data_IF_204854257001
#
_entry.id   IF_204854257001
#
_cell.length_a   1.000
_cell.length_b   1.000
_cell.length_c   1.000
_cell.angle_alpha   90.00
_cell.angle_beta   90.00
_cell.angle_gamma   90.00
#
_symmetry.space_group_name_H-M   'P 1'
#
loop_
_entity.id
_entity.type
_entity.pdbx_description
1 polymer ?
#
# COMPACT_ATOMS: atom_id res chain seq x y z
N UNK A 1 76.04 -16.59 32.93
CA UNK A 1 74.57 -16.52 33.57
C UNK A 1 73.53 -15.87 32.71
N UNK A 2 72.59 -16.85 32.53
CA UNK A 2 71.05 -16.03 31.78
C UNK A 2 70.86 -14.94 30.75
N UNK A 3 71.02 -15.44 29.85
CA UNK A 3 69.84 -15.07 28.82
C UNK A 3 68.67 -13.66 29.13
N UNK A 4 68.19 -13.13 27.86
CA UNK A 4 67.23 -12.41 27.66
C UNK A 4 67.12 -12.22 26.55
N UNK A 5 66.65 -12.62 25.53
CA UNK A 5 66.04 -12.17 24.12
C UNK A 5 64.80 -11.02 24.84
N UNK A 6 64.25 -10.51 24.16
CA UNK A 6 62.96 -9.94 24.09
C UNK A 6 63.09 -9.74 22.71
N UNK A 7 61.90 -10.49 22.21
CA UNK A 7 61.06 -10.52 20.73
C UNK A 7 60.19 -9.33 21.28
N UNK A 8 59.90 -8.20 20.29
CA UNK A 8 59.05 -6.77 20.44
C UNK A 8 57.90 -7.50 19.62
N UNK A 9 57.03 -8.19 20.10
CA UNK A 9 55.89 -8.65 18.84
C UNK A 9 55.13 -7.80 18.81
N UNK A 10 54.78 -7.21 17.40
CA UNK A 10 54.04 -5.81 16.55
C UNK A 10 52.75 -6.46 17.27
N UNK A 11 51.97 -5.74 18.15
CA UNK A 11 50.20 -5.99 18.11
C UNK A 11 49.62 -5.11 17.12
N UNK A 12 49.36 -5.52 16.01
CA UNK A 12 47.97 -4.74 14.99
C UNK A 12 46.46 -5.10 15.61
N UNK A 13 46.15 -4.23 16.43
CA UNK A 13 45.12 -4.43 16.69
C UNK A 13 43.91 -3.97 15.57
N UNK A 14 43.57 -5.27 15.10
CA UNK A 14 42.57 -5.45 13.91
C UNK A 14 41.23 -5.03 14.67
N UNK A 15 40.88 -3.59 14.81
CA UNK A 15 39.50 -2.75 15.53
C UNK A 15 38.73 -2.44 13.89
N UNK A 16 38.27 -3.90 12.89
CA UNK A 16 37.35 -4.04 11.76
C UNK A 16 37.05 -4.85 11.85
N UNK A 17 35.67 -5.65 12.91
CA UNK A 17 34.26 -6.07 12.59
C UNK A 17 33.26 -5.46 12.26
N UNK A 18 32.73 -4.03 12.91
CA UNK A 18 31.85 -3.65 12.89
C UNK A 18 31.27 -2.94 11.87
N UNK A 19 32.25 -2.27 10.52
CA UNK A 19 31.55 -2.05 9.56
C UNK A 19 31.13 -2.88 8.39
N UNK A 20 32.15 -4.10 8.12
CA UNK A 20 31.31 -4.76 7.56
C UNK A 20 29.88 -5.47 7.66
N UNK A 21 29.59 -6.02 9.12
CA UNK A 21 28.09 -5.99 9.60
C UNK A 21 27.17 -5.21 9.31
N UNK A 22 27.45 -4.21 9.01
CA UNK A 22 26.22 -3.12 8.34
C UNK A 22 26.01 -3.65 7.45
N UNK A 23 27.22 -4.02 6.20
CA UNK A 23 27.10 -3.63 4.80
C UNK A 23 26.18 -4.24 4.23
N UNK A 24 26.13 -5.62 4.88
CA UNK A 24 24.92 -6.92 4.54
C UNK A 24 24.12 -7.15 4.66
N UNK A 25 23.18 -6.04 5.90
CA UNK A 25 22.10 -6.06 6.37
C UNK A 25 20.95 -5.45 5.04
N UNK A 26 20.06 -6.12 4.30
CA UNK A 26 19.52 -5.51 3.45
C UNK A 26 18.48 -4.46 4.18
N UNK A 27 17.95 -2.80 3.68
CA UNK A 27 17.23 -1.87 3.90
C UNK A 27 16.06 -2.48 4.50
N UNK A 28 15.00 -2.31 5.67
CA UNK A 28 14.18 -2.31 6.07
C UNK A 28 12.94 -1.71 4.90
N UNK A 29 12.63 -2.16 4.59
CA UNK A 29 10.99 -1.75 3.31
C UNK A 29 9.58 -1.57 4.23
N UNK A 30 9.36 0.03 4.11
CA UNK A 30 8.57 0.49 4.53
C UNK A 30 7.29 0.38 3.69
N UNK A 31 6.24 -0.21 3.35
CA UNK A 31 4.96 0.00 2.60
C UNK A 31 4.16 0.33 2.65
N UNK A 32 3.71 1.98 2.42
CA UNK A 32 2.36 2.51 2.71
C UNK A 32 1.44 2.56 1.42
N UNK A 33 0.25 2.17 1.59
CA UNK A 33 -1.06 2.18 0.57
C UNK A 33 -2.15 2.52 1.00
N UNK A 34 -2.91 3.16 0.26
CA UNK A 34 -4.11 4.05 0.34
C UNK A 34 -5.43 3.43 -0.18
N UNK A 35 -6.72 2.95 0.34
CA UNK A 35 -7.88 2.49 -0.50
C UNK A 35 -8.48 3.83 -0.80
N UNK A 36 -9.33 3.56 -1.94
CA UNK A 36 -10.38 4.45 -2.06
C UNK A 36 -9.84 5.46 -3.31
N UNK A 37 -8.58 6.20 -2.46
CA UNK A 37 -8.24 7.43 -3.15
C UNK A 37 -8.90 8.63 -3.96
N UNK A 38 -9.93 9.04 -3.31
CA UNK A 38 -11.11 9.62 -3.70
C UNK A 38 -10.55 11.32 -3.27
N UNK A 39 -10.51 11.34 -2.35
CA UNK A 39 -10.41 13.17 -1.37
C UNK A 39 -9.26 13.83 -2.10
N UNK A 40 -9.61 15.36 -2.62
CA UNK A 40 -8.37 15.65 -3.54
C UNK A 40 -7.63 16.63 -2.34
N UNK A 41 -7.98 16.92 -1.64
CA UNK A 41 -6.98 17.11 -0.35
C UNK A 41 -6.44 16.45 0.12
N UNK A 42 -6.80 15.26 0.52
CA UNK A 42 -5.74 13.81 1.00
C UNK A 42 -4.25 13.34 -0.60
N UNK A 43 -5.44 13.85 -1.76
CA UNK A 43 -4.28 13.54 -2.54
C UNK A 43 -3.13 14.86 -2.72
N UNK A 44 -2.93 15.58 -2.03
CA UNK A 44 -2.40 17.01 -1.86
C UNK A 44 -1.37 16.49 -0.36
N UNK A 45 -2.20 16.08 0.48
CA UNK A 45 -1.87 16.00 2.10
C UNK A 45 -1.05 14.80 1.50
N UNK A 46 -1.09 13.44 1.23
CA UNK A 46 -0.42 11.99 0.56
C UNK A 46 0.73 12.21 -0.09
N UNK A 47 1.08 13.30 -1.14
CA UNK A 47 1.67 13.78 -2.08
C UNK A 47 3.13 14.43 -1.57
N UNK A 48 3.22 15.54 -0.65
CA UNK A 48 3.48 15.80 0.26
C UNK A 48 4.24 15.74 1.23
N UNK A 49 3.73 15.03 2.13
CA UNK A 49 3.59 13.85 3.17
C UNK A 49 4.90 12.58 2.27
N UNK A 50 4.74 12.50 1.25
CA UNK A 50 5.93 11.52 0.45
C UNK A 50 7.03 12.34 0.55
N UNK A 51 6.90 13.33 -0.60
CA UNK A 51 8.30 14.42 -1.32
C UNK A 51 8.63 14.88 0.23
N UNK A 52 8.48 15.42 1.19
CA UNK A 52 9.06 15.50 2.22
C UNK A 52 9.75 14.58 3.16
N UNK A 53 9.49 13.16 2.76
CA UNK A 53 10.42 12.29 3.51
C UNK A 53 11.02 11.42 2.34
N UNK A 54 10.91 11.77 1.12
CA UNK A 54 11.85 10.73 0.09
C UNK A 54 10.94 9.51 0.25
N UNK A 55 9.42 9.54 0.34
CA UNK A 55 8.71 8.15 0.58
C UNK A 55 7.99 7.86 -1.39
N UNK A 56 7.48 6.82 -1.52
CA UNK A 56 7.22 6.67 -2.75
C UNK A 56 5.80 5.79 -2.03
N UNK A 57 4.31 6.42 -2.34
CA UNK A 57 2.79 5.44 -1.83
C UNK A 57 2.58 4.87 -3.10
N UNK A 58 1.48 3.90 -2.80
CA UNK A 58 0.82 3.37 -3.36
C UNK A 58 -1.23 3.27 -3.30
N UNK A 59 -1.49 4.15 -4.45
CA UNK A 59 -3.17 4.17 -4.24
C UNK A 59 -3.54 3.14 -5.02
N UNK A 60 -4.35 2.52 -4.62
CA UNK A 60 -5.66 1.86 -4.73
C UNK A 60 -6.72 2.79 -5.40
N UNK A 61 -6.89 2.82 -6.49
CA UNK A 61 -7.92 3.76 -6.79
C UNK A 61 -9.51 3.14 -7.36
N UNK A 62 -10.71 3.35 -6.35
CA UNK A 62 -11.29 2.91 -6.98
C UNK A 62 -12.22 3.59 -8.35
N UNK A 63 -12.71 3.58 -9.28
CA UNK A 63 -13.31 3.71 -10.80
C UNK A 63 -14.42 4.21 -10.77
N UNK A 64 -15.39 4.04 -9.51
CA UNK A 64 -16.37 5.29 -9.86
C UNK A 64 -16.50 6.36 -8.89
N UNK A 65 -14.64 6.77 -8.54
CA UNK A 65 -15.02 7.89 -8.45
C UNK A 65 -14.16 8.79 -9.82
N UNK A 66 -14.34 8.26 -10.58
CA UNK A 66 -14.10 8.83 -11.95
C UNK A 66 -15.12 9.17 -12.92
N UNK A 67 -16.07 8.91 -12.18
CA UNK A 67 -17.55 8.35 -12.22
C UNK A 67 -18.77 9.62 -12.01
N UNK A 68 -19.50 10.83 -12.75
CA UNK A 68 -20.05 11.36 -11.54
C UNK A 68 -21.62 10.84 -12.02
N UNK A 69 -22.88 11.45 -11.52
CA UNK A 69 -24.03 11.41 -11.43
C UNK A 69 -25.07 10.77 -13.05
N UNK A 70 -24.05 11.55 -13.86
CA UNK A 70 -24.38 11.42 -15.64
C UNK A 70 -23.75 9.66 -16.18
N UNK A 71 -22.83 9.70 -15.17
CA UNK A 71 -22.01 8.54 -16.36
C UNK A 71 -21.93 7.20 -14.96
N UNK A 72 -22.70 7.73 -13.90
CA UNK A 72 -22.78 5.75 -12.85
C UNK A 72 -23.76 4.75 -13.54
N UNK A 73 -24.63 5.57 -14.16
CA UNK A 73 -25.12 4.08 -15.33
C UNK A 73 -24.46 3.37 -16.12
N UNK A 74 -23.48 3.82 -16.45
CA UNK A 74 -23.15 3.06 -17.66
C UNK A 74 -22.10 2.23 -16.79
N UNK A 75 -21.80 1.61 -15.40
CA UNK A 75 -21.09 1.11 -14.37
C UNK A 75 -22.35 0.07 -13.66
N UNK A 76 -22.21 -1.44 -14.09
CA UNK A 76 -22.69 -2.07 -13.51
C UNK A 76 -21.74 -2.94 -12.87
N UNK A 77 -21.67 -3.64 -11.34
CA UNK A 77 -21.01 -4.56 -11.40
C UNK A 77 -21.51 -6.05 -11.20
N UNK A 78 -20.62 -6.82 -11.39
CA UNK A 78 -20.81 -8.83 -11.09
C UNK A 78 -22.21 -8.67 -10.01
N UNK A 79 -23.50 -9.28 -10.58
CA UNK A 79 -24.41 -9.34 -9.56
C UNK A 79 -25.18 -7.85 -8.79
N UNK A 80 -25.02 -6.97 -9.08
CA UNK A 80 -25.46 -5.70 -8.74
C UNK A 80 -26.52 -4.71 -9.95
N UNK A 81 -26.93 -3.97 -9.36
CA UNK A 81 -28.08 -3.04 -10.06
C UNK A 81 -27.01 -2.08 -10.75
N UNK A 82 -27.63 -1.64 -12.21
CA UNK A 82 -26.63 -0.51 -12.77
C UNK A 82 -26.68 0.85 -11.32
N UNK A 83 -25.75 1.23 -11.81
CA UNK A 83 -24.65 2.51 -11.02
C UNK A 83 -25.13 2.21 -9.89
N UNK A 84 -25.15 1.54 -9.06
CA UNK A 84 -24.45 1.09 -7.60
C UNK A 84 -23.55 1.02 -7.22
N UNK A 85 -22.78 1.52 -5.83
CA UNK A 85 -20.97 1.66 -5.53
C UNK A 85 -21.57 1.41 -3.95
N UNK A 86 -20.99 0.88 -3.22
CA UNK A 86 -20.81 0.78 -1.89
C UNK A 86 -20.22 2.27 -1.38
N UNK A 87 -19.34 3.22 -2.09
CA UNK A 87 -18.39 4.25 -1.91
C UNK A 87 -18.92 4.96 -2.19
N UNK A 88 -19.96 5.15 -3.48
CA UNK A 88 -20.56 6.47 -4.15
C UNK A 88 -19.92 6.38 -5.15
N UNK A 89 -19.69 7.66 -5.77
CA UNK A 89 -19.39 8.01 -7.39
C UNK A 89 -18.81 9.64 -6.84
N UNK A 90 -18.12 10.53 -7.75
CA UNK A 90 -17.86 11.74 -7.97
C UNK A 90 -18.96 12.82 -7.91
N UNK A 91 -19.00 13.71 -7.47
CA UNK A 91 -20.20 14.76 -7.18
C UNK A 91 -20.20 15.39 -8.00
N UNK A 92 -18.88 16.05 -8.92
CA UNK A 92 -18.66 16.86 -10.04
C UNK A 92 -17.61 16.86 -10.93
N UNK A 93 -17.95 16.90 -12.40
CA UNK A 93 -17.02 16.87 -13.03
C UNK A 93 -15.35 18.17 -12.95
N UNK A 94 -15.87 18.85 -12.21
CA UNK A 94 -14.68 19.82 -11.25
C UNK A 94 -13.65 18.80 -10.63
N UNK A 95 -14.43 17.87 -9.54
CA UNK A 95 -13.64 17.32 -8.74
C UNK A 95 -13.01 16.19 -9.51
N UNK A 96 -13.63 15.58 -10.39
CA UNK A 96 -12.77 14.21 -11.45
C UNK A 96 -11.88 14.87 -11.96
N UNK A 97 -11.74 16.33 -12.60
CA UNK A 97 -10.63 17.02 -13.14
C UNK A 97 -9.39 16.94 -12.65
N UNK A 98 -9.56 17.06 -11.18
CA UNK A 98 -8.77 17.85 -10.46
C UNK A 98 -7.81 16.63 -9.64
N UNK A 99 -8.89 15.28 -9.77
CA UNK A 99 -8.73 13.89 -9.18
C UNK A 99 -7.86 13.57 -9.88
N UNK A 100 -8.09 13.74 -11.52
CA UNK A 100 -7.15 13.18 -12.62
C UNK A 100 -5.86 13.69 -12.68
N UNK A 101 -5.58 15.16 -12.41
CA UNK A 101 -4.28 15.91 -11.89
C UNK A 101 -3.63 15.15 -11.06
N UNK A 102 -4.38 15.31 -9.64
CA UNK A 102 -3.78 14.14 -9.01
C UNK A 102 -3.12 13.15 -9.03
N UNK A 103 -3.87 12.13 -9.60
CA UNK A 103 -3.28 10.68 -9.98
C UNK A 103 -2.14 11.20 -11.33
N UNK A 104 -2.32 11.83 -12.23
CA UNK A 104 -1.41 11.84 -12.99
C UNK A 104 -0.25 12.40 -12.07
N UNK A 105 0.10 13.25 -11.75
CA UNK A 105 0.83 13.76 -11.15
C UNK A 105 1.72 13.43 -9.58
N UNK A 106 1.08 12.01 -9.31
CA UNK A 106 1.48 11.22 -8.12
C UNK A 106 2.39 9.81 -9.20
N UNK A 107 2.14 9.61 -10.27
CA UNK A 107 2.58 8.96 -11.34
C UNK A 107 4.04 9.46 -11.37
N UNK A 108 3.71 10.49 -11.99
CA UNK A 108 5.07 11.23 -12.17
C UNK A 108 6.03 11.29 -11.20
N UNK A 109 5.45 11.42 -10.04
CA UNK A 109 6.53 11.77 -8.66
C UNK A 109 7.11 10.24 -8.13
N UNK A 110 6.69 8.73 -8.71
CA UNK A 110 7.15 7.41 -8.60
C UNK A 110 6.21 6.87 -7.60
N UNK A 111 4.76 7.61 -7.23
CA UNK A 111 4.08 6.93 -6.84
C UNK A 111 3.48 5.43 -7.57
N UNK A 112 3.08 4.44 -6.97
CA UNK A 112 2.13 3.58 -7.67
C UNK A 112 0.79 3.58 -7.61
N UNK A 113 0.32 3.67 -8.44
CA UNK A 113 -1.53 3.46 -9.44
C UNK A 113 -1.59 2.27 -9.36
N UNK A 114 -2.42 1.96 -8.56
CA UNK A 114 -3.13 0.40 -8.55
C UNK A 114 -4.37 0.52 -8.45
N UNK A 115 -5.23 -0.91 -8.57
CA UNK A 115 -6.35 -0.93 -9.18
C UNK A 115 -7.11 -1.64 -7.46
N UNK A 116 -8.35 -0.83 -7.51
CA UNK A 116 -9.27 -1.27 -5.85
C UNK A 116 -10.52 -1.46 -6.10
N UNK A 117 -10.79 -1.83 -7.50
CA UNK A 117 -12.27 -2.00 -8.61
C UNK A 117 -12.86 -1.12 -8.68
N UNK A 118 -13.91 -0.75 -8.74
CA UNK A 118 -15.19 0.18 -9.28
C UNK A 118 -15.77 0.27 -7.87
N UNK A 119 -17.34 -0.57 -7.67
CA UNK A 119 -17.85 -0.43 -6.68
C UNK A 119 -17.75 -0.58 -5.71
N UNK A 120 -16.92 -0.95 -5.24
CA UNK A 120 -15.81 -1.76 -3.35
C UNK A 120 -17.13 -2.60 -3.30
N UNK A 121 -17.52 -3.58 -4.20
CA UNK A 121 -18.08 -4.33 -3.63
C UNK A 121 -17.21 -6.17 -2.96
N UNK A 122 -17.78 -6.70 -2.01
CA UNK A 122 -17.67 -8.23 -1.23
C UNK A 122 -17.28 -9.20 -2.81
N UNK A 123 -16.43 -9.39 -3.63
CA UNK A 123 -16.03 -10.42 -4.50
C UNK A 123 -15.38 -11.73 -3.76
N UNK A 124 -16.25 -11.94 -2.88
CA UNK A 124 -15.73 -13.49 -2.76
C UNK A 124 -15.95 -14.43 -3.28
N UNK A 125 -17.31 -14.37 -3.65
CA UNK A 125 -18.21 -15.11 -4.75
C UNK A 125 -17.97 -15.47 -6.01
N UNK A 126 -17.21 -14.20 -6.64
CA UNK A 126 -17.07 -13.58 -7.88
C UNK A 126 -16.65 -14.82 -8.88
N UNK A 127 -16.45 -15.25 -9.82
CA UNK A 127 -15.95 -15.76 -10.82
C UNK A 127 -14.74 -15.68 -11.32
N UNK A 128 -13.93 -15.89 -12.13
CA UNK A 128 -13.10 -15.29 -13.16
C UNK A 128 -13.44 -14.39 -14.20
N UNK A 129 -14.47 -14.58 -14.60
CA UNK A 129 -15.41 -13.96 -15.73
C UNK A 129 -15.96 -12.68 -14.85
N UNK A 130 -16.69 -12.83 -13.55
CA UNK A 130 -17.19 -11.91 -12.77
C UNK A 130 -15.81 -10.35 -12.61
N UNK A 131 -14.86 -10.95 -11.73
CA UNK A 131 -13.65 -10.34 -11.66
C UNK A 131 -12.97 -9.70 -12.87
N UNK A 132 -12.84 -10.42 -14.39
CA UNK A 132 -12.27 -10.03 -15.58
C UNK A 132 -13.02 -9.19 -15.82
N UNK A 133 -14.71 -8.70 -15.51
CA UNK A 133 -15.39 -7.59 -16.19
C UNK A 133 -15.16 -6.58 -15.41
N UNK A 134 -15.41 -6.60 -13.79
CA UNK A 134 -14.81 -5.68 -12.89
C UNK A 134 -13.52 -4.91 -13.37
N UNK A 135 -12.55 -5.53 -13.39
CA UNK A 135 -10.71 -5.06 -14.20
C UNK A 135 -11.31 -4.36 -15.95
N UNK A 136 -11.96 -4.82 -16.31
CA UNK A 136 -11.93 -4.73 -17.86
C UNK A 136 -12.83 -3.10 -17.80
N UNK A 137 -14.09 -3.02 -17.18
CA UNK A 137 -14.59 -1.51 -16.66
C UNK A 137 -13.37 -0.60 -15.87
N UNK A 138 -12.83 -0.87 -15.04
CA UNK A 138 -11.85 -0.17 -14.04
C UNK A 138 -11.22 0.35 -15.45
N UNK A 139 -10.08 -0.53 -16.23
CA UNK A 139 -9.92 0.29 -17.26
C UNK A 139 -9.94 0.88 -18.11
N UNK A 140 -11.16 0.17 -19.00
CA UNK A 140 -12.23 1.33 -19.91
C UNK A 140 -12.72 2.82 -18.93
N UNK A 141 -12.89 2.85 -17.63
CA UNK A 141 -12.92 4.49 -17.25
C UNK A 141 -11.67 4.68 -17.09
N UNK A 142 -10.36 4.92 -16.65
CA UNK A 142 -9.04 5.20 -17.16
C UNK A 142 -8.86 5.77 -17.81
N UNK A 143 -8.99 4.75 -19.45
CA UNK A 143 -8.60 5.07 -20.70
C UNK A 143 -9.82 6.55 -20.93
N UNK A 144 -10.97 6.19 -20.80
CA UNK A 144 -11.83 7.36 -20.84
C UNK A 144 -12.14 8.50 -19.94
N UNK A 145 -11.40 8.60 -18.85
CA UNK A 145 -11.36 9.36 -18.20
C UNK A 145 -11.60 11.26 -17.87
N UNK A 146 -10.55 11.83 -18.71
CA UNK A 146 -9.94 12.84 -19.56
C UNK A 146 -10.99 13.42 -20.35
N UNK A 147 -11.50 12.37 -20.82
CA UNK A 147 -12.35 12.46 -22.12
C UNK A 147 -14.17 12.79 -21.88
N UNK A 148 -14.11 12.16 -20.64
CA UNK A 148 -15.37 11.99 -20.09
C UNK A 148 -16.27 13.76 -19.35
N UNK A 149 -14.95 14.00 -18.76
CA UNK A 149 -15.00 15.69 -18.11
C UNK A 149 -14.55 16.21 -19.55
N UNK A 150 -14.57 16.39 -20.46
CA UNK A 150 -14.40 17.36 -21.62
C UNK A 150 -12.85 17.94 -21.61
N UNK A 151 -12.02 17.03 -21.36
CA UNK A 151 -10.10 17.21 -21.71
C UNK A 151 -9.68 15.97 -22.27
N UNK A 152 -8.22 16.94 -22.70
CA UNK A 152 -7.34 15.73 -23.47
C UNK A 152 -6.68 15.06 -22.33
N UNK A 153 -6.33 13.84 -22.73
CA UNK A 153 -5.13 13.43 -21.82
C UNK A 153 -3.98 13.63 -21.96
N UNK A 154 -2.71 13.76 -20.54
CA UNK A 154 -1.60 14.26 -21.23
C UNK A 154 -1.27 13.36 -21.83
N UNK A 155 0.12 13.46 -22.44
CA UNK A 155 1.05 12.95 -23.06
C UNK A 155 2.08 11.30 -21.85
N UNK A 156 1.49 10.22 -21.99
CA UNK A 156 1.78 9.14 -21.44
C UNK A 156 0.59 8.81 -20.43
N UNK A 157 -0.58 9.46 -20.13
CA UNK A 157 -1.41 8.72 -19.82
C UNK A 157 -2.32 7.43 -19.83
N UNK A 158 -2.29 7.09 -21.55
CA UNK A 158 -2.45 6.13 -22.00
C UNK A 158 -1.55 4.78 -21.95
N UNK A 159 -0.27 5.15 -21.45
CA UNK A 159 0.72 4.21 -21.40
C UNK A 159 0.65 3.96 -19.44
N UNK A 160 0.42 5.10 -19.10
CA UNK A 160 0.04 4.81 -17.72
C UNK A 160 -1.09 3.76 -17.52
N UNK A 161 -2.47 3.64 -17.93
CA UNK A 161 -3.11 3.01 -18.08
C UNK A 161 -2.84 1.47 -18.48
N UNK A 162 -2.95 1.46 -19.44
CA UNK A 162 -2.21 -0.08 -20.24
C UNK A 162 -1.24 -0.66 -19.68
N UNK A 163 -0.11 -0.08 -19.17
CA UNK A 163 1.33 -0.52 -18.87
C UNK A 163 2.13 -0.49 -17.11
N UNK A 164 1.55 1.19 -16.91
CA UNK A 164 1.50 1.42 -15.48
C UNK A 164 1.18 0.78 -14.15
N UNK A 165 -0.19 0.49 -14.51
CA UNK A 165 -0.73 -0.17 -13.11
C UNK A 165 -1.00 -1.42 -13.22
N UNK A 166 -0.40 -2.32 -12.12
CA UNK A 166 0.12 -3.39 -11.93
C UNK A 166 -0.08 -3.79 -10.30
N UNK A 167 -1.11 -2.97 -9.93
CA UNK A 167 -1.27 -3.86 -8.71
C UNK A 167 -2.77 -3.56 -8.19
N UNK A 168 -3.12 -4.90 -7.61
CA UNK A 168 -4.59 -4.31 -7.23
C UNK A 168 -4.75 -4.92 -5.55
N UNK A 169 -6.12 -4.42 -5.13
CA UNK A 169 -6.65 -4.86 -3.72
C UNK A 169 -7.98 -4.98 -3.84
N UNK A 170 -8.28 -6.08 -3.10
CA UNK A 170 -9.93 -7.04 -3.30
C UNK A 170 -10.30 -5.82 -1.95
N UNK A 171 -11.06 -5.00 -2.48
CA UNK A 171 -12.75 -4.76 -1.53
C UNK A 171 -12.37 -5.39 -0.24
N UNK A 172 -12.89 -4.91 0.97
CA UNK A 172 -12.84 -5.27 2.09
C UNK A 172 -11.67 -6.47 2.76
N UNK A 173 -10.66 -6.61 1.95
CA UNK A 173 -9.63 -7.30 2.24
C UNK A 173 -10.46 -8.97 1.85
N UNK A 174 -11.49 -8.50 0.81
CA UNK A 174 -12.03 -10.07 0.82
C UNK A 174 -11.44 -10.91 -0.65
N UNK A 175 -10.04 -11.28 -0.52
CA UNK A 175 -9.37 -11.99 -1.75
C UNK A 175 -9.72 -13.29 -1.19
N UNK A 176 -10.47 -14.05 -2.25
CA UNK A 176 -10.57 -15.86 -2.35
C UNK A 176 -9.12 -15.97 -2.30
N UNK A 177 -9.18 -17.12 -1.82
CA UNK A 177 -8.10 -18.10 -2.13
C UNK A 177 -8.86 -18.93 -3.01
N UNK A 178 -8.47 -18.92 -3.97
CA UNK A 178 -9.07 -19.37 -5.18
C UNK A 178 -8.56 -19.37 -6.20
N UNK A 179 -8.44 -19.98 -7.75
CA UNK A 179 -7.90 -19.81 -9.19
C UNK A 179 -8.50 -18.67 -9.71
N UNK A 180 -9.93 -18.51 -9.31
CA UNK A 180 -10.39 -17.30 -10.17
C UNK A 180 -10.28 -15.85 -10.47
N UNK A 181 -9.99 -15.00 -8.76
CA UNK A 181 -9.69 -14.30 -8.66
C UNK A 181 -8.28 -13.91 -9.96
N UNK A 182 -7.09 -14.76 -8.87
CA UNK A 182 -5.62 -14.87 -9.54
C UNK A 182 -6.09 -15.04 -11.40
N UNK A 183 -6.36 -15.87 -11.48
CA UNK A 183 -6.74 -16.00 -13.08
C UNK A 183 -7.41 -15.05 -14.00
N UNK A 184 -8.41 -13.89 -13.05
CA UNK A 184 -8.68 -12.69 -13.87
C UNK A 184 -7.01 -11.44 -13.98
N UNK A 185 -6.84 -11.68 -12.43
CA UNK A 185 -6.11 -10.60 -12.27
C UNK A 185 -4.40 -11.06 -13.03
N UNK A 186 -4.10 -12.28 -13.76
CA UNK A 186 -2.93 -12.70 -15.23
C UNK A 186 -4.07 -12.33 -15.90
N UNK A 187 -4.82 -12.10 -16.21
CA UNK A 187 -5.43 -11.98 -18.04
C UNK A 187 -5.24 -10.41 -18.11
N UNK A 188 -5.82 -9.72 -16.54
CA UNK A 188 -5.90 -8.06 -16.42
C UNK A 188 -4.30 -7.54 -15.96
N UNK A 189 -3.28 -8.50 -16.49
CA UNK A 189 -1.76 -7.95 -16.55
C UNK A 189 -1.01 -7.17 -14.91
N UNK A 190 -2.05 -8.01 -14.38
CA UNK A 190 -1.44 -7.32 -13.17
C UNK A 190 -0.38 -8.49 -12.56
N UNK A 191 0.71 -7.58 -11.95
CA UNK A 191 1.74 -8.63 -11.19
C UNK A 191 1.74 -8.68 -9.77
N UNK A 192 1.05 -8.05 -8.61
CA UNK A 192 0.98 -7.81 -7.27
C UNK A 192 -0.56 -8.25 -7.03
N UNK A 193 -1.11 -8.90 -5.89
CA UNK A 193 -2.13 -8.77 -5.07
C UNK A 193 -2.19 -8.45 -3.67
N UNK A 194 -2.45 -7.25 -3.15
CA UNK A 194 -2.42 -6.95 -1.82
C UNK A 194 -3.61 -7.09 -0.74
N UNK A 195 -4.25 -8.34 -0.86
CA UNK A 195 -5.70 -8.37 -0.59
C UNK A 195 -5.28 -9.24 0.81
N UNK A 196 -4.23 -9.49 1.48
CA UNK A 196 -4.16 -10.49 2.06
C UNK A 196 -4.40 -10.22 3.35
N UNK A 197 -4.25 -11.07 4.18
CA UNK A 197 -3.94 -10.57 5.68
C UNK A 197 -2.81 -11.54 6.39
N UNK A 198 -2.02 -11.53 6.83
CA UNK A 198 -1.16 -12.07 7.80
C UNK A 198 -1.22 -11.93 9.05
N UNK A 199 -0.44 -12.76 9.87
CA UNK A 199 -0.58 -12.94 11.62
C UNK A 199 0.31 -12.13 11.71
N UNK A 200 1.26 -11.40 11.02
CA UNK A 200 2.58 -10.31 11.33
C UNK A 200 2.60 -9.89 9.81
N UNK A 201 3.85 -9.07 10.10
CA UNK A 201 4.64 -8.49 9.15
C UNK A 201 5.22 -10.12 8.59
N UNK A 202 5.37 -10.70 7.03
CA UNK A 202 5.65 -11.79 6.42
C UNK A 202 6.01 -10.74 4.72
N UNK A 203 6.84 -12.01 4.08
CA UNK A 203 7.01 -11.62 3.12
C UNK A 203 6.29 -12.30 2.36
N UNK A 204 5.77 -11.44 1.13
CA UNK A 204 5.05 -11.61 -0.08
C UNK A 204 5.40 -13.33 -0.39
N UNK A 205 4.48 -14.25 -0.95
CA UNK A 205 4.39 -15.03 -1.50
C UNK A 205 3.79 -14.96 -3.12
N UNK A 206 4.68 -15.72 -3.74
CA UNK A 206 3.95 -15.84 -5.34
C UNK A 206 3.08 -16.89 -5.70
N UNK A 207 2.06 -16.95 -5.55
CA UNK A 207 0.98 -18.15 -6.26
C UNK A 207 0.45 -18.05 -7.75
N UNK A 208 0.58 -18.52 -8.51
CA UNK A 208 0.54 -18.84 -9.94
C UNK A 208 1.02 -17.61 -11.11
N UNK A 209 2.06 -16.71 -10.11
CA UNK A 209 2.97 -15.92 -11.22
C UNK A 209 2.16 -14.65 -10.67
N UNK A 210 1.60 -14.44 -9.20
CA UNK A 210 0.91 -13.28 -8.78
C UNK A 210 1.72 -13.05 -7.78
N UNK A 211 2.57 -12.28 -7.38
CA UNK A 211 3.15 -11.90 -6.09
C UNK A 211 2.01 -11.39 -5.28
N UNK A 212 1.79 -11.81 -4.03
CA UNK A 212 0.67 -11.69 -2.73
C UNK A 212 1.42 -10.93 -1.62
N UNK A 213 1.03 -9.92 -1.41
CA UNK A 213 0.86 -9.27 -0.21
C UNK A 213 -0.12 -9.33 0.82
N UNK A 214 0.54 -9.28 1.89
CA UNK A 214 -1.09 -9.01 3.61
C UNK A 214 -0.10 -8.01 4.29
N UNK A 215 -1.57 -7.44 4.40
CA UNK A 215 -1.66 -6.49 5.55
C UNK A 215 -1.18 -7.16 6.78
N UNK A 216 0.06 -6.73 8.11
CA UNK A 216 0.02 -7.73 9.37
C UNK A 216 -0.73 -7.41 9.69
N UNK A 217 -1.06 -8.75 10.93
CA UNK A 217 -1.46 -8.31 12.32
C UNK A 217 -0.52 -7.34 13.27
N UNK A 218 -0.49 -6.49 14.16
CA UNK A 218 0.44 -5.76 14.33
C UNK A 218 0.19 -5.52 16.32
N UNK A 219 0.69 -5.58 16.99
CA UNK A 219 0.26 -5.54 17.85
C UNK A 219 -0.47 -3.88 18.89
N UNK A 220 -1.14 -3.91 19.68
CA UNK A 220 -1.77 -2.65 19.69
C UNK A 220 -2.51 -2.54 20.94
N UNK A 221 -2.03 -0.85 21.80
CA UNK A 221 -2.44 -0.93 23.37
C UNK A 221 -2.24 -1.77 24.37
N UNK A 222 -2.29 -1.53 25.75
CA UNK A 222 -1.37 -2.10 26.74
C UNK A 222 -1.53 -3.93 26.81
N UNK A 223 -2.34 -4.44 26.21
CA UNK A 223 -2.64 -5.83 26.20
C UNK A 223 -2.12 -6.09 25.04
N UNK A 224 -1.27 -5.61 24.09
CA UNK A 224 -0.73 -5.93 22.44
C UNK A 224 -1.52 -7.03 21.80
N UNK A 225 -3.18 -6.84 21.75
CA UNK A 225 -3.28 -7.16 21.10
C UNK A 225 -3.73 -7.20 19.54
N UNK A 226 -3.41 -8.19 18.79
CA UNK A 226 -3.37 -8.02 17.36
C UNK A 226 -4.11 -7.22 16.75
N UNK A 227 -4.39 -6.09 15.70
CA UNK A 227 -4.86 -5.49 14.96
C UNK A 227 -4.38 -5.58 13.55
N UNK A 228 -4.97 -5.71 12.69
CA UNK A 228 -4.71 -5.19 10.89
C UNK A 228 -4.06 -4.00 11.13
N UNK A 229 -3.28 -3.48 10.69
CA UNK A 229 -1.95 -2.60 10.27
C UNK A 229 -3.10 -1.37 9.41
N UNK A 230 -3.93 -1.41 9.77
CA UNK A 230 -4.99 -0.05 9.03
C UNK A 230 -5.91 0.48 9.66
N UNK A 231 -5.68 1.32 9.54
CA UNK A 231 -6.27 2.74 9.90
C UNK A 231 -7.94 2.21 10.21
N UNK A 232 -9.00 1.56 9.71
CA UNK A 232 -9.95 1.44 10.26
C UNK A 232 -9.98 0.48 11.26
N UNK A 233 -9.10 -0.95 11.03
CA UNK A 233 -9.26 -1.53 11.92
C UNK A 233 -8.26 -0.42 13.73
N UNK A 234 -7.92 0.24 13.23
CA UNK A 234 -7.78 1.13 15.00
C UNK A 234 -8.96 1.89 15.21
N UNK A 235 -9.81 2.70 14.20
CA UNK A 235 -10.75 3.24 14.17
C UNK A 235 -11.46 2.53 14.96
N UNK A 236 -12.35 1.16 14.50
CA UNK A 236 -13.57 0.15 14.99
C UNK A 236 -12.84 0.15 16.30
N UNK A 237 -11.65 0.05 16.77
CA UNK A 237 -10.93 -0.47 18.05
C UNK A 237 -11.03 0.85 18.99
N UNK A 238 -10.72 1.62 18.77
CA UNK A 238 -10.51 3.16 19.70
C UNK A 238 -11.66 3.84 19.90
N UNK A 239 -12.63 4.05 18.52
CA UNK A 239 -13.89 4.69 19.01
C UNK A 239 -15.54 3.92 18.14
N UNK A 240 -15.41 2.35 18.18
CA UNK A 240 -16.51 1.67 17.88
C UNK A 240 -16.82 1.89 16.01
N UNK A 241 -16.06 2.67 15.38
CA UNK A 241 -16.33 3.00 14.23
C UNK A 241 -17.13 4.16 14.25
N UNK A 242 -16.92 4.91 15.10
CA UNK A 242 -17.69 6.19 15.39
C UNK A 242 -16.44 7.34 15.61
N UNK A 243 -16.98 9.05 15.06
CA UNK A 243 -16.19 9.83 14.56
C UNK A 243 -16.34 10.63 16.46
N UNK A 244 -14.84 10.21 16.36
CA UNK A 244 -14.51 11.21 18.17
C UNK A 244 -13.32 11.85 17.77
N UNK A 245 -13.65 13.06 17.89
CA UNK A 245 -12.34 13.91 17.61
C UNK A 245 -11.66 14.94 19.25
N UNK A 246 -12.58 14.14 20.04
CA UNK A 246 -12.12 14.80 21.36
C UNK A 246 -11.09 14.15 21.78
N UNK A 247 -11.07 12.46 21.73
CA UNK A 247 -9.56 11.84 21.95
C UNK A 247 -8.84 11.17 20.74
N UNK A 248 -8.95 12.26 19.27
CA UNK A 248 -8.21 12.04 18.62
C UNK A 248 -6.98 12.58 18.91
N UNK A 249 -6.17 12.77 19.84
CA UNK A 249 -4.65 12.98 20.41
C UNK A 249 -4.29 11.39 20.78
N UNK A 250 -5.38 10.77 21.52
CA UNK A 250 -5.05 9.75 22.19
C UNK A 250 -4.77 8.81 21.15
N UNK A 251 -5.70 8.58 20.19
CA UNK A 251 -5.92 7.67 19.14
C UNK A 251 -4.60 7.80 18.28
N UNK A 252 -3.45 9.16 17.68
CA UNK A 252 -3.13 9.32 17.29
C UNK A 252 -1.54 8.54 17.96
N UNK A 253 -1.42 8.64 18.89
CA UNK A 253 -0.38 8.60 20.06
C UNK A 253 -0.30 7.08 20.01
N UNK A 254 -1.76 6.30 20.24
CA UNK A 254 -1.86 4.62 20.04
C UNK A 254 -0.96 4.27 18.98
N UNK A 255 -1.83 4.67 17.76
CA UNK A 255 -1.87 4.57 16.52
C UNK A 255 -0.43 4.50 15.73
N UNK A 256 0.47 6.29 16.53
CA UNK A 256 1.75 5.95 15.87
C UNK A 256 2.65 4.38 16.83
N UNK A 257 2.54 4.56 18.18
CA UNK A 257 3.00 3.57 19.07
C UNK A 257 3.09 2.06 18.53
N UNK A 258 1.71 1.69 18.01
CA UNK A 258 1.50 0.47 17.46
C UNK A 258 2.70 0.55 15.97
N UNK A 259 2.41 1.34 15.32
CA UNK A 259 3.02 1.32 13.69
C UNK A 259 4.72 1.41 13.97
N UNK A 260 5.21 2.07 15.10
CA UNK A 260 6.40 2.29 15.48
C UNK A 260 6.86 1.16 16.30
N UNK A 261 6.18 0.58 16.93
CA UNK A 261 6.65 -1.08 17.08
C UNK A 261 7.10 -1.82 16.28
N UNK A 262 5.68 -2.35 15.21
CA UNK A 262 5.69 -3.17 14.22
C UNK A 262 7.23 -2.61 13.40
N UNK A 263 7.17 -1.35 13.25
CA UNK A 263 8.66 -1.21 12.64
C UNK A 263 9.84 -1.69 13.58
N UNK A 264 10.40 -1.52 14.21
CA UNK A 264 11.44 -1.67 14.75
C UNK A 264 11.12 -3.25 15.67
N UNK A 265 10.48 -3.50 15.59
CA UNK A 265 10.37 -4.93 15.12
C UNK A 265 11.31 -5.82 13.90
N UNK A 266 10.88 -5.37 13.00
CA UNK A 266 11.52 -5.37 11.91
C UNK A 266 12.36 -5.15 11.29
N UNK A 267 12.92 -4.01 12.11
CA UNK A 267 14.06 -3.38 11.83
C UNK A 267 15.56 -3.68 12.19
N UNK A 268 15.14 -3.94 13.84
CA UNK A 268 16.02 -4.96 14.40
C UNK A 268 16.19 -6.52 14.16
N UNK A 269 14.90 -7.58 13.74
CA UNK A 269 15.19 -8.31 13.02
C UNK A 269 15.60 -8.57 11.72
N UNK A 270 14.98 -9.62 11.04
CA UNK A 270 15.01 -10.07 9.60
C UNK A 270 14.62 -9.42 8.35
N UNK A 271 14.34 -8.32 9.00
CA UNK A 271 13.99 -6.75 7.95
C UNK A 271 13.39 -7.18 6.89
N UNK A 272 12.07 -8.07 7.93
CA UNK A 272 10.68 -8.06 6.54
C UNK A 272 10.21 -7.40 6.54
N UNK A 273 9.44 -6.84 5.12
CA UNK A 273 8.73 -5.65 4.74
C UNK A 273 7.81 -5.39 5.56
N UNK A 274 7.47 -4.29 6.41
CA UNK A 274 6.53 -3.61 6.97
C UNK A 274 5.44 -2.79 6.12
N UNK A 275 4.06 -3.62 6.02
CA UNK A 275 2.97 -3.16 5.16
C UNK A 275 1.98 -2.12 6.08
N UNK A 276 1.88 -1.26 5.45
CA UNK A 276 0.62 -0.41 6.34
C UNK A 276 -0.77 0.18 5.48
N UNK A 277 -2.10 0.08 5.89
CA UNK A 277 -2.95 0.45 4.79
C UNK A 277 -3.43 1.70 5.34
N UNK A 278 -4.37 2.67 4.38
CA UNK A 278 -5.19 3.62 5.10
C UNK A 278 -6.37 4.07 4.08
N UNK A 279 -7.06 4.14 4.52
CA UNK A 279 -7.93 5.02 3.75
C UNK A 279 -7.68 6.24 2.93
N UNK A 280 -8.48 6.52 2.23
CA UNK A 280 -8.43 8.34 1.58
C UNK A 280 -9.66 8.75 2.76
N UNK A 281 -9.94 9.16 4.07
CA UNK A 281 -10.35 9.56 4.46
C UNK A 281 -9.83 9.71 6.30
N UNK A 282 -10.10 10.86 6.45
CA UNK A 282 -9.52 11.09 8.16
C UNK A 282 -10.42 10.76 9.28
N UNK A 283 -10.06 9.66 9.75
CA UNK A 283 -11.31 8.85 10.63
C UNK A 283 -10.64 9.35 12.16
N UNK A 284 -11.39 9.74 13.31
CA UNK A 284 -11.40 10.52 14.36
C UNK A 284 -10.39 11.72 14.45
N UNK A 285 -11.02 12.72 13.35
CA UNK A 285 -10.68 14.16 12.84
C UNK A 285 -8.78 13.90 12.17
N UNK A 286 -8.53 12.54 12.02
CA UNK A 286 -7.23 12.59 11.27
C UNK A 286 -6.31 12.21 11.84
N UNK A 287 -6.62 11.16 13.00
CA UNK A 287 -5.64 10.65 13.99
C UNK A 287 -4.64 9.81 13.41
N UNK A 288 -4.93 8.97 12.44
CA UNK A 288 -4.05 8.04 11.61
C UNK A 288 -3.21 8.47 10.79
N UNK A 289 -4.05 9.67 10.38
CA UNK A 289 -3.19 10.43 9.49
C UNK A 289 -1.90 11.04 9.63
N UNK A 290 -2.04 11.38 11.00
CA UNK A 290 -1.13 12.45 11.75
C UNK A 290 -0.10 11.04 12.34
N UNK A 291 -0.43 10.36 12.58
CA UNK A 291 0.40 8.73 13.18
C UNK A 291 1.16 8.75 12.02
N UNK A 292 0.78 8.13 10.97
CA UNK A 292 1.23 7.90 9.57
C UNK A 292 2.77 8.94 9.68
N UNK A 293 2.12 10.37 9.27
CA UNK A 293 3.33 11.00 9.27
C UNK A 293 4.06 11.25 10.11
N UNK A 294 4.03 11.46 11.68
CA UNK A 294 4.72 10.93 12.70
C UNK A 294 5.96 10.05 12.10
N UNK A 295 5.28 8.59 11.88
CA UNK A 295 6.18 7.70 11.22
C UNK A 295 7.11 7.60 10.01
N UNK A 296 6.64 7.91 9.19
CA UNK A 296 7.34 8.27 7.80
C UNK A 296 8.16 9.24 8.31
N UNK A 297 8.15 10.22 8.92
CA UNK A 297 9.29 11.31 9.19
C UNK A 297 10.45 11.16 10.48
N UNK A 298 9.90 10.25 11.49
CA UNK A 298 10.87 9.29 12.17
C UNK A 298 11.62 8.55 11.30
N UNK A 299 10.98 7.31 10.46
CA UNK A 299 12.08 6.09 9.55
C UNK A 299 12.49 6.34 8.62
N UNK A 300 11.43 7.14 7.64
CA UNK A 300 11.80 7.30 6.15
C UNK A 300 13.52 7.85 5.91
N UNK A 301 13.84 8.88 6.52
CA UNK A 301 15.24 9.57 6.25
C UNK A 301 16.61 8.62 6.89
N UNK A 302 16.67 7.63 7.10
CA UNK A 302 17.13 6.43 7.61
C UNK A 302 18.05 5.59 6.14
N UNK A 303 18.90 5.89 6.44
CA UNK A 303 20.29 5.36 4.97
C UNK A 303 19.91 4.20 4.60
N UNK A 304 19.34 3.09 6.18
CA UNK A 304 19.18 1.60 5.70
C UNK A 304 17.65 1.57 5.79
N UNK A 305 17.00 2.39 5.36
CA UNK A 305 15.30 2.32 5.23
C UNK A 305 14.82 2.37 3.62
N UNK A 306 14.21 2.27 3.33
CA UNK A 306 13.19 2.15 1.98
C UNK A 306 11.82 2.59 2.32
N UNK A 307 11.17 3.70 2.08
CA UNK A 307 9.82 3.68 2.09
C UNK A 307 9.72 3.89 0.66
N UNK A 308 8.75 2.68 0.43
CA UNK A 308 8.86 2.60 -1.04
C UNK A 308 7.40 1.72 -1.28
N UNK A 309 6.89 2.01 -2.73
CA UNK A 309 5.78 1.41 -3.21
C UNK A 309 5.82 0.28 -3.69
N UNK A 310 4.53 -0.84 -3.49
CA UNK A 310 4.81 -2.22 -3.92
C UNK A 310 5.90 -2.52 -4.94
N UNK A 311 5.09 -1.71 -5.93
CA UNK A 311 5.97 -2.09 -7.47
C UNK A 311 7.38 -1.86 -7.02
N UNK A 312 8.04 -0.78 -6.01
CA UNK A 312 9.08 -1.05 -6.15
C UNK A 312 9.45 -1.87 -5.19
N UNK A 313 9.07 -2.43 -3.89
CA UNK A 313 9.20 -2.87 -3.05
C UNK A 313 9.59 -4.38 -3.95
N UNK A 314 9.26 -5.07 -4.61
CA UNK A 314 8.99 -6.59 -5.26
C UNK A 314 10.82 -6.28 -5.70
N UNK A 315 11.54 -6.09 -6.97
CA UNK A 315 12.54 -6.00 -7.24
C UNK A 315 13.63 -6.00 -5.93
N UNK A 316 13.33 -5.18 -4.81
CA UNK A 316 13.98 -5.08 -3.84
C UNK A 316 13.57 -6.38 -3.32
N UNK A 317 12.63 -6.90 -3.23
CA UNK A 317 12.62 -8.50 -2.23
C UNK A 317 12.88 -9.55 -2.79
N UNK A 318 12.89 -9.08 -4.22
CA UNK A 318 14.01 -10.34 -5.66
C UNK A 318 14.92 -10.81 -5.35
N UNK A 319 15.96 -9.31 -5.00
CA UNK A 319 17.08 -9.58 -5.02
C UNK A 319 17.69 -9.63 -3.66
N UNK A 320 16.89 -9.99 -2.91
CA UNK A 320 16.75 -10.99 -1.21
C UNK A 320 16.90 -12.43 -1.27
N UNK A 321 16.80 -12.86 -2.44
CA UNK A 321 15.97 -14.34 -2.73
C UNK A 321 15.08 -15.20 -1.55
N UNK A 322 13.85 -14.47 -1.00
CA UNK A 322 13.28 -14.36 -0.16
C UNK A 322 11.67 -14.87 -0.61
N UNK A 323 11.33 -14.51 -2.23
CA UNK A 323 10.35 -14.58 -2.46
C UNK A 323 9.61 -16.41 -2.73
N UNK A 324 8.66 -16.32 -1.47
CA UNK A 324 8.34 -17.93 -1.31
C UNK A 324 7.29 -18.15 -2.73
N UNK A 325 7.60 -19.46 -2.90
CA UNK A 325 6.82 -19.71 -4.49
C UNK A 325 6.02 -20.97 -3.79
N UNK A 326 4.71 -20.61 -3.72
CA UNK A 326 3.76 -21.78 -3.56
C UNK A 326 3.62 -22.38 -4.97
N UNK A 327 3.85 -23.84 -4.43
CA UNK A 327 3.26 -24.94 -5.57
C UNK A 327 1.80 -25.14 -5.75
N UNK A 328 1.41 -24.30 -6.54
CA UNK A 328 0.18 -24.70 -6.99
C UNK A 328 0.20 -26.50 -7.10
N UNK A 329 -0.59 -27.28 -6.38
CA UNK A 329 -0.97 -28.46 -6.72
C UNK A 329 -2.70 -28.64 -7.18
#
# INVERSE_FOLDING_TARGET
MSRLLLSTCLSVSLLIPAIAEAADRPKQLVIISFDGAHDNALWLKSREMAAKNGAHFTYFLSCTFLMNEAAKKAYQAPHQKRGKSNVGFAQSDDEIRERLGNIWHAHLEGHDISSHACGHFDGRLWSEADWSAEYATFHATLENAWKSVGLQAPAGWQDLVDHGIKGFRAPYLSATAGADMIAAEKKAGFSYDASLVTKGPAMPVEEDGIIRFGLPLIPEGPSEKPIIGMDYNLFVRHSKGEEDTADSTEFEDRAYAAFKEAFDKQYAGARIPLQLGFHFVEMNGGAYWRALDRLVSDVCHRTDVACVSYSEAIPMIEARGKLERTSGL
#
